data_IF_762791079838
#
_entry.id   IF_762791079838
#
_cell.length_a   1.000
_cell.length_b   1.000
_cell.length_c   1.000
_cell.angle_alpha   90.00
_cell.angle_beta   90.00
_cell.angle_gamma   90.00
#
_symmetry.space_group_name_H-M   'P 1'
#
loop_
_entity.id
_entity.type
_entity.pdbx_description
1 polymer ?
#
# COMPACT_ATOMS: atom_id res chain seq x y z
N UNK A 1 16.06 12.46 -20.11
CA UNK A 1 15.56 12.42 -18.44
C UNK A 1 14.55 11.11 -18.31
N UNK A 2 15.28 10.40 -17.20
CA UNK A 2 14.71 9.17 -17.09
C UNK A 2 13.37 9.08 -16.58
N UNK A 3 12.29 8.68 -17.60
CA UNK A 3 11.08 8.79 -16.97
C UNK A 3 10.68 7.81 -16.64
N UNK A 4 11.02 6.54 -16.07
CA UNK A 4 10.76 5.43 -15.72
C UNK A 4 9.75 5.26 -14.32
N UNK A 5 8.58 5.11 -14.49
CA UNK A 5 7.33 4.99 -13.75
C UNK A 5 7.66 3.76 -13.31
N UNK A 6 8.62 4.01 -10.97
CA UNK A 6 8.69 3.45 -10.64
C UNK A 6 7.46 2.78 -9.84
N UNK A 7 6.89 1.73 -10.36
CA UNK A 7 5.57 0.97 -10.40
C UNK A 7 5.82 0.43 -8.82
N UNK A 8 6.89 0.21 -8.48
CA UNK A 8 7.07 -1.18 -7.47
C UNK A 8 7.77 -0.22 -5.84
N UNK A 9 6.92 -0.25 -5.04
CA UNK A 9 7.63 0.64 -4.39
C UNK A 9 7.20 -0.17 -2.43
N UNK A 10 8.05 -0.84 -2.20
CA UNK A 10 7.59 -1.64 -0.95
C UNK A 10 7.70 -0.58 0.02
N UNK A 11 6.64 -1.12 1.37
CA UNK A 11 6.27 -0.61 2.12
C UNK A 11 6.77 0.07 3.15
N UNK A 12 8.62 -0.56 3.44
CA UNK A 12 9.38 -0.35 4.47
C UNK A 12 10.14 0.77 3.30
N UNK A 13 9.68 1.15 2.26
CA UNK A 13 10.01 2.35 1.46
C UNK A 13 9.45 3.29 1.37
N UNK A 14 7.91 3.61 2.26
CA UNK A 14 7.02 4.88 2.18
C UNK A 14 7.72 5.63 3.26
N UNK A 15 7.83 6.70 2.31
CA UNK A 15 8.60 8.20 3.69
C UNK A 15 6.89 8.34 4.03
N UNK A 16 7.16 7.99 5.96
CA UNK A 16 6.08 8.32 6.61
C UNK A 16 6.64 10.10 7.36
N UNK A 17 7.78 10.53 6.60
CA UNK A 17 7.71 12.01 7.26
C UNK A 17 6.80 12.95 5.72
N UNK A 18 6.60 12.12 5.06
CA UNK A 18 6.22 12.98 3.87
C UNK A 18 4.14 13.10 3.91
N UNK A 19 4.04 11.86 4.46
CA UNK A 19 2.58 12.16 4.89
C UNK A 19 2.28 11.89 6.51
N UNK A 20 2.89 12.60 7.67
CA UNK A 20 2.69 12.23 8.75
C UNK A 20 1.14 11.58 9.77
N UNK A 21 0.04 11.52 8.86
CA UNK A 21 -0.90 11.35 9.04
C UNK A 21 -1.24 9.86 9.19
N UNK A 22 -0.36 9.33 8.05
CA UNK A 22 -0.29 7.81 8.35
C UNK A 22 0.57 7.18 9.71
N UNK A 23 -0.55 6.31 10.62
CA UNK A 23 -0.39 5.52 11.45
C UNK A 23 0.59 4.24 10.75
N UNK A 24 2.42 4.23 11.29
CA UNK A 24 3.39 3.68 11.09
C UNK A 24 3.03 1.80 11.72
N UNK A 25 2.57 1.91 12.51
CA UNK A 25 2.17 0.88 13.51
C UNK A 25 0.88 -0.01 12.56
N UNK A 26 -0.30 0.90 12.24
CA UNK A 26 -1.52 0.27 11.47
C UNK A 26 -1.04 -0.55 10.16
N UNK A 27 -0.22 0.35 9.53
CA UNK A 27 0.26 -0.02 8.36
C UNK A 27 0.90 -1.50 8.17
N UNK A 28 1.91 -1.27 9.55
CA UNK A 28 2.74 -2.78 9.84
C UNK A 28 1.55 -4.16 10.40
N UNK A 29 0.99 -3.33 11.12
CA UNK A 29 -0.19 -4.86 11.14
C UNK A 29 -1.15 -5.21 10.04
N UNK A 30 -1.57 -4.06 8.84
CA UNK A 30 -2.07 -4.67 7.36
C UNK A 30 -1.02 -5.55 6.46
N UNK A 31 0.32 -5.36 6.83
CA UNK A 31 1.37 -6.24 6.11
C UNK A 31 1.59 -7.67 6.79
N UNK A 32 0.90 -7.89 7.80
CA UNK A 32 1.04 -9.17 8.88
C UNK A 32 -0.50 -10.05 7.71
N UNK A 33 -1.25 -9.39 6.89
CA UNK A 33 -2.47 -10.06 6.13
C UNK A 33 -3.25 -10.33 7.02
N UNK A 34 -3.23 -10.01 8.56
CA UNK A 34 -4.22 -10.75 9.28
C UNK A 34 -5.89 -10.08 9.16
N UNK A 35 -5.68 -8.94 8.50
CA UNK A 35 -7.24 -8.90 7.96
C UNK A 35 -7.87 -9.59 7.18
N UNK A 36 -7.24 -9.93 6.60
CA UNK A 36 -7.43 -11.30 5.33
C UNK A 36 -8.83 -12.24 6.18
N UNK A 37 -7.31 -12.94 7.41
CA UNK A 37 -8.35 -13.87 8.42
C UNK A 37 -9.92 -13.25 9.11
N UNK A 38 -10.15 -12.12 9.50
CA UNK A 38 -10.74 -10.95 9.51
C UNK A 38 -12.14 -10.82 8.76
N UNK A 39 -11.54 -11.15 7.74
CA UNK A 39 -12.63 -10.42 6.63
C UNK A 39 -12.87 -9.03 6.71
N UNK A 40 -11.66 -8.81 6.76
CA UNK A 40 -12.05 -6.84 7.02
C UNK A 40 -11.62 -6.22 5.67
N UNK A 41 -11.99 -5.20 5.50
CA UNK A 41 -11.61 -4.40 3.86
C UNK A 41 -10.82 -3.16 4.81
N UNK A 42 -9.66 -2.98 4.18
CA UNK A 42 -8.97 -1.65 4.01
C UNK A 42 -9.12 -0.77 3.16
N UNK A 43 -9.46 0.64 3.66
CA UNK A 43 -9.75 1.66 2.62
C UNK A 43 -9.09 3.10 2.91
N UNK A 44 -8.21 3.24 1.94
CA UNK A 44 -7.41 4.50 2.01
C UNK A 44 -7.89 5.95 1.40
N UNK A 45 -7.87 6.70 2.20
CA UNK A 45 -9.08 7.98 2.32
C UNK A 45 -8.25 9.00 1.93
N UNK A 46 -7.92 10.23 1.10
CA UNK A 46 -7.00 10.93 1.13
C UNK A 46 -7.44 12.11 0.04
N UNK A 47 -6.74 12.85 -0.54
CA UNK A 47 -6.43 13.60 -1.93
C UNK A 47 -5.81 13.22 -2.56
N UNK A 48 -5.46 13.60 -3.68
CA UNK A 48 -4.14 13.16 -5.04
C UNK A 48 -3.08 13.13 -4.20
N UNK A 49 -1.94 12.21 -4.96
CA UNK A 49 -1.03 12.72 -4.40
C UNK A 49 -0.27 12.28 -3.05
N UNK A 50 -1.53 11.73 -2.37
CA UNK A 50 -1.12 11.96 -0.30
C UNK A 50 -0.33 10.32 -0.40
N UNK A 51 -0.08 9.64 -1.16
CA UNK A 51 0.66 7.93 -1.43
C UNK A 51 -0.54 6.95 -1.52
N UNK A 52 -1.51 7.47 -1.21
CA UNK A 52 -2.32 6.18 -1.62
C UNK A 52 -2.21 4.75 -2.62
N UNK A 53 -1.97 5.11 -3.33
CA UNK A 53 -1.17 4.11 -4.70
C UNK A 53 -0.09 3.00 -4.34
N UNK A 54 0.79 4.28 -3.50
CA UNK A 54 2.34 3.46 -3.02
C UNK A 54 2.26 2.37 -1.51
N UNK A 55 0.67 3.02 -0.87
CA UNK A 55 0.47 2.00 0.12
C UNK A 55 -0.21 0.95 -0.27
N UNK A 56 -0.99 0.81 -1.70
CA UNK A 56 -1.81 -0.28 -2.23
C UNK A 56 -0.67 -1.28 -2.66
N UNK A 57 -0.16 -0.77 -3.10
CA UNK A 57 1.32 -1.24 -4.07
C UNK A 57 1.91 -2.25 -3.17
N UNK A 58 2.29 -1.42 -2.43
CA UNK A 58 3.23 -2.15 -0.94
C UNK A 58 2.81 -3.28 -0.53
N UNK A 59 0.84 -2.92 -0.38
CA UNK A 59 0.58 -4.11 0.62
C UNK A 59 0.48 -5.31 -0.26
N UNK A 60 0.08 -4.75 -1.80
CA UNK A 60 0.10 -6.35 -2.87
C UNK A 60 1.29 -6.99 -2.82
N UNK A 61 2.06 -6.32 -3.06
CA UNK A 61 3.59 -7.06 -2.86
C UNK A 61 3.81 -7.87 -1.79
N UNK A 62 3.58 -6.93 -0.58
CA UNK A 62 3.76 -8.05 0.30
C UNK A 62 2.65 -9.20 0.60
N UNK A 63 1.72 -8.75 0.10
CA UNK A 63 0.13 -10.21 -0.04
C UNK A 63 1.16 -11.38 -0.60
N UNK A 64 1.33 -11.17 -1.80
CA UNK A 64 2.10 -11.77 -3.41
C UNK A 64 3.14 -12.41 -2.21
N UNK A 65 4.37 -11.99 -1.17
CA UNK A 65 5.78 -12.82 -0.59
C UNK A 65 4.57 -13.45 0.07
N UNK A 66 3.58 -13.75 0.86
CA UNK A 66 2.65 -14.52 1.67
C UNK A 66 1.87 -15.23 1.03
N UNK A 67 2.55 -15.71 -0.77
CA UNK A 67 1.56 -16.53 -1.42
C UNK A 67 0.05 -16.15 -1.34
N UNK A 68 -0.66 -15.07 -0.92
CA UNK A 68 -1.83 -14.66 -1.15
C UNK A 68 -1.80 -13.94 -3.00
N UNK A 69 -2.87 -14.65 -3.11
CA UNK A 69 -3.23 -14.20 -4.56
C UNK A 69 -3.60 -12.90 -4.61
N UNK A 70 -2.87 -12.01 -5.55
CA UNK A 70 -3.56 -10.64 -5.76
C UNK A 70 -3.75 -10.16 -6.70
N UNK A 71 -4.77 -9.00 -6.82
CA UNK A 71 -5.54 -8.48 -8.02
C UNK A 71 -5.20 -6.97 -7.19
N UNK A 72 -4.65 -6.22 -8.52
CA UNK A 72 -4.51 -4.61 -8.48
C UNK A 72 -5.39 -4.00 -9.66
N UNK A 73 -6.17 -3.29 -8.96
CA UNK A 73 -7.01 -2.18 -10.15
C UNK A 73 -6.68 -0.92 -9.61
N UNK A 74 -6.28 -0.16 -10.80
CA UNK A 74 -6.24 1.44 -10.32
C UNK A 74 -6.92 1.88 -11.67
N UNK A 75 -7.78 2.84 -10.89
CA UNK A 75 -8.46 3.88 -11.82
C UNK A 75 -7.74 4.92 -11.70
N UNK A 76 -7.11 5.69 -12.68
CA UNK A 76 -6.74 6.62 -12.93
C UNK A 76 -8.04 7.87 -13.59
N UNK A 77 -8.28 8.72 -13.26
CA UNK A 77 -8.95 9.74 -14.12
C UNK A 77 -8.46 11.34 -13.95
#
# INVERSE_FOLDING_TARGET
>A
MNDSYHFIKQLNEFNYQFQPSINQQQIAEFATMSFLDNQENIIFIGSPGVGKTDLLIGLGIEACRQDVRTYLLIVMN
#
